data_IF_222451278862
#
_entry.id   IF_222451278862
#
_cell.length_a   1.000
_cell.length_b   1.000
_cell.length_c   1.000
_cell.angle_alpha   90.00
_cell.angle_beta   90.00
_cell.angle_gamma   90.00
#
_symmetry.space_group_name_H-M   'P 1'
#
loop_
_entity.id
_entity.type
_entity.pdbx_description
1 polymer ?
2 non-polymer ?
3 non-polymer ?
4 non-polymer ?
5 non-polymer ?
6 non-polymer ?
7 water ?
#
# COMPACT_ATOMS: atom_id res chain seq x y z
N UNK A 1 -26.11 -8.66 2.50
CA UNK A 1 -24.96 -7.75 2.43
C UNK A 1 -23.69 -8.55 2.17
N UNK A 2 -22.65 -7.89 1.64
CA UNK A 2 -21.45 -8.64 1.31
C UNK A 2 -20.31 -8.28 2.27
N UNK A 3 -19.36 -9.19 2.29
CA UNK A 3 -18.11 -9.03 2.99
C UNK A 3 -17.19 -10.13 2.50
N UNK A 4 -15.90 -9.97 2.80
CA UNK A 4 -15.00 -11.06 2.43
C UNK A 4 -13.63 -10.79 2.95
N UNK A 5 -12.82 -11.84 2.93
CA UNK A 5 -11.43 -11.83 3.34
C UNK A 5 -10.57 -12.18 2.15
N UNK A 6 -9.74 -11.20 1.78
CA UNK A 6 -8.74 -11.43 0.75
C UNK A 6 -7.38 -11.63 1.38
N UNK A 7 -6.70 -12.70 1.03
CA UNK A 7 -5.42 -13.00 1.67
C UNK A 7 -4.25 -12.41 0.90
N UNK A 8 -3.40 -11.70 1.62
CA UNK A 8 -2.24 -11.05 1.04
C UNK A 8 -1.01 -11.86 1.46
N UNK A 9 0.02 -11.81 0.62
CA UNK A 9 1.27 -12.48 0.92
C UNK A 9 2.41 -11.53 0.58
N UNK A 10 3.36 -11.32 1.50
CA UNK A 10 4.52 -10.50 1.17
C UNK A 10 5.48 -11.24 0.23
N UNK A 11 6.10 -10.49 -0.66
CA UNK A 11 7.22 -10.94 -1.47
C UNK A 11 8.48 -10.94 -0.61
N UNK A 12 9.61 -11.25 -1.22
CA UNK A 12 10.83 -11.30 -0.40
C UNK A 12 11.12 -9.99 0.31
N UNK A 13 11.50 -10.08 1.56
CA UNK A 13 11.74 -9.04 2.50
C UNK A 13 10.51 -8.16 2.73
N UNK A 14 9.32 -8.61 2.38
CA UNK A 14 8.12 -7.82 2.47
C UNK A 14 8.19 -6.55 1.64
N UNK A 15 8.76 -6.66 0.45
CA UNK A 15 8.91 -5.51 -0.42
C UNK A 15 7.56 -4.98 -0.90
N UNK A 16 6.68 -5.94 -1.19
CA UNK A 16 5.30 -5.61 -1.57
C UNK A 16 4.43 -6.78 -1.11
N UNK A 17 3.14 -6.54 -1.10
CA UNK A 17 2.18 -7.58 -0.71
C UNK A 17 1.27 -7.89 -1.88
N UNK A 18 1.06 -9.15 -2.17
CA UNK A 18 0.29 -9.59 -3.31
C UNK A 18 -0.98 -10.28 -2.92
N UNK A 19 -2.07 -10.02 -3.61
CA UNK A 19 -3.40 -10.55 -3.33
C UNK A 19 -4.06 -10.98 -4.63
N UNK A 20 -4.61 -12.18 -4.72
CA UNK A 20 -5.22 -12.65 -5.99
C UNK A 20 -6.57 -11.96 -6.19
N UNK A 21 -6.81 -11.69 -7.49
CA UNK A 21 -7.98 -10.98 -7.93
C UNK A 21 -8.46 -11.67 -9.21
N UNK A 22 -9.71 -12.03 -9.28
CA UNK A 22 -10.19 -12.68 -10.50
C UNK A 22 -10.90 -11.67 -11.37
N UNK A 23 -10.41 -11.49 -12.58
CA UNK A 23 -10.96 -10.50 -13.52
C UNK A 23 -11.44 -11.23 -14.78
N UNK A 24 -12.74 -11.16 -14.99
CA UNK A 24 -13.32 -11.92 -16.10
C UNK A 24 -12.87 -13.37 -16.10
N UNK A 25 -12.87 -14.04 -14.96
CA UNK A 25 -12.41 -15.41 -14.90
C UNK A 25 -10.93 -15.69 -14.92
N UNK A 26 -10.03 -14.73 -15.12
CA UNK A 26 -8.58 -14.99 -15.04
C UNK A 26 -8.08 -14.47 -13.71
N UNK A 27 -7.34 -15.21 -12.91
CA UNK A 27 -6.77 -14.72 -11.66
C UNK A 27 -5.40 -14.13 -11.83
N UNK A 28 -5.26 -12.88 -11.38
CA UNK A 28 -4.00 -12.14 -11.44
C UNK A 28 -3.55 -11.89 -10.02
N UNK A 29 -2.28 -11.76 -9.77
CA UNK A 29 -1.77 -11.40 -8.46
C UNK A 29 -1.46 -9.92 -8.42
N UNK A 30 -2.25 -9.13 -7.68
CA UNK A 30 -2.17 -7.68 -7.71
C UNK A 30 -1.66 -7.13 -6.37
N UNK A 31 -1.02 -5.99 -6.46
CA UNK A 31 -0.48 -5.22 -5.35
C UNK A 31 -1.59 -4.25 -4.89
N UNK A 32 -2.20 -4.54 -3.74
CA UNK A 32 -3.26 -3.66 -3.22
C UNK A 32 -2.64 -2.39 -2.63
N UNK A 33 -3.10 -1.24 -3.10
CA UNK A 33 -2.40 0.01 -2.89
C UNK A 33 -3.29 1.12 -2.39
N UNK A 34 -3.31 1.32 -1.07
CA UNK A 34 -4.12 2.39 -0.50
C UNK A 34 -3.60 3.79 -0.79
N UNK A 35 -2.46 3.90 -1.48
CA UNK A 35 -1.85 5.13 -1.92
C UNK A 35 -2.20 5.59 -3.31
N UNK A 36 -2.97 4.79 -4.06
CA UNK A 36 -3.41 5.22 -5.40
C UNK A 36 -4.76 4.65 -5.68
N UNK A 37 -5.39 5.06 -6.79
CA UNK A 37 -6.80 4.76 -7.02
C UNK A 37 -7.08 4.09 -8.35
N UNK A 38 -6.05 3.44 -8.91
CA UNK A 38 -6.19 2.80 -10.20
C UNK A 38 -6.03 1.30 -10.07
N UNK A 39 -6.88 0.55 -10.76
CA UNK A 39 -6.82 -0.89 -10.90
C UNK A 39 -6.27 -1.10 -12.32
N UNK A 40 -5.00 -1.46 -12.37
CA UNK A 40 -4.38 -1.68 -13.68
C UNK A 40 -3.70 -3.04 -13.67
N UNK A 41 -3.71 -3.62 -14.86
CA UNK A 41 -3.23 -4.98 -15.04
C UNK A 41 -2.33 -5.14 -16.26
N UNK A 42 -1.37 -6.04 -16.12
CA UNK A 42 -0.67 -6.54 -17.31
C UNK A 42 -1.73 -7.08 -18.24
N UNK A 43 -1.57 -6.84 -19.54
CA UNK A 43 -2.59 -7.21 -20.49
C UNK A 43 -1.98 -7.71 -21.82
N UNK A 44 -2.86 -8.25 -22.64
CA UNK A 44 -2.46 -8.72 -23.96
C UNK A 44 -2.11 -7.65 -24.96
N UNK A 45 -2.25 -6.40 -24.74
CA UNK A 45 -1.87 -5.15 -25.35
C UNK A 45 -0.43 -4.77 -25.06
N UNK A 46 0.25 -5.40 -24.10
CA UNK A 46 1.67 -5.25 -23.94
C UNK A 46 2.41 -6.06 -25.00
N UNK A 47 3.62 -5.69 -25.30
CA UNK A 47 4.46 -6.58 -26.14
C UNK A 47 4.54 -7.95 -25.48
N UNK A 48 4.52 -9.02 -26.29
CA UNK A 48 4.61 -10.36 -25.78
C UNK A 48 5.76 -10.56 -24.81
N UNK A 49 6.92 -9.96 -25.04
CA UNK A 49 8.06 -10.21 -24.20
C UNK A 49 7.84 -9.69 -22.80
N UNK A 50 7.03 -8.62 -22.71
CA UNK A 50 6.73 -8.07 -21.39
C UNK A 50 5.64 -8.82 -20.66
N UNK A 51 4.89 -9.67 -21.34
CA UNK A 51 3.88 -10.49 -20.72
C UNK A 51 4.48 -11.70 -20.03
N UNK A 52 5.71 -12.07 -20.43
CA UNK A 52 6.33 -13.30 -19.92
C UNK A 52 6.50 -13.20 -18.42
N UNK A 53 6.20 -14.26 -17.67
CA UNK A 53 6.33 -14.24 -16.22
C UNK A 53 5.11 -13.71 -15.49
N UNK A 54 4.08 -13.33 -16.25
CA UNK A 54 2.88 -12.77 -15.65
C UNK A 54 1.66 -13.53 -16.07
N UNK A 55 0.62 -13.41 -15.24
CA UNK A 55 -0.74 -13.64 -15.68
C UNK A 55 -1.26 -12.33 -16.31
N UNK A 56 -1.96 -12.47 -17.43
CA UNK A 56 -2.34 -11.24 -18.12
C UNK A 56 -3.82 -11.22 -18.41
N UNK A 57 -4.37 -10.01 -18.40
CA UNK A 57 -5.75 -9.81 -18.75
C UNK A 57 -5.97 -9.67 -20.24
N UNK A 58 -6.95 -10.40 -20.77
CA UNK A 58 -7.31 -10.34 -22.21
C UNK A 58 -8.65 -9.61 -22.28
N UNK A 59 -8.64 -8.32 -22.56
CA UNK A 59 -9.90 -7.59 -22.56
C UNK A 59 -10.85 -8.09 -23.65
N UNK A 60 -10.29 -8.62 -24.74
CA UNK A 60 -11.19 -9.05 -25.82
C UNK A 60 -12.06 -10.22 -25.42
N UNK A 61 -11.67 -11.04 -24.46
CA UNK A 61 -12.43 -12.17 -24.02
C UNK A 61 -13.66 -11.76 -23.22
N UNK A 62 -13.54 -10.81 -22.30
CA UNK A 62 -14.64 -10.51 -21.39
C UNK A 62 -14.93 -9.05 -21.12
N UNK A 63 -14.05 -8.15 -21.51
CA UNK A 63 -14.14 -6.76 -21.16
C UNK A 63 -15.03 -5.95 -22.07
N UNK A 64 -15.55 -4.83 -21.57
CA UNK A 64 -16.31 -3.91 -22.41
C UNK A 64 -15.57 -2.60 -22.44
N UNK A 65 -15.08 -2.16 -23.59
CA UNK A 65 -14.37 -0.91 -23.65
C UNK A 65 -15.20 0.25 -23.14
N UNK A 66 -14.45 1.15 -22.48
CA UNK A 66 -14.91 2.50 -22.17
C UNK A 66 -14.36 3.33 -23.32
N UNK A 67 -15.27 3.52 -24.30
CA UNK A 67 -14.82 4.08 -25.55
C UNK A 67 -14.15 5.46 -25.45
N UNK A 68 -12.91 5.56 -25.94
CA UNK A 68 -12.10 6.74 -25.92
C UNK A 68 -11.43 7.09 -24.60
N UNK A 69 -11.55 6.17 -23.64
CA UNK A 69 -10.94 6.37 -22.31
C UNK A 69 -9.54 5.80 -22.26
N UNK A 70 -8.69 6.48 -21.52
CA UNK A 70 -7.28 6.10 -21.35
C UNK A 70 -6.89 6.31 -19.89
N UNK A 71 -5.73 5.84 -19.51
CA UNK A 71 -5.18 6.03 -18.18
C UNK A 71 -3.66 6.16 -18.30
N UNK A 72 -3.06 6.86 -17.36
CA UNK A 72 -1.63 7.03 -17.28
C UNK A 72 -1.33 7.46 -15.84
N UNK A 73 -0.49 6.68 -15.18
CA UNK A 73 -0.21 6.90 -13.77
C UNK A 73 1.30 6.94 -13.55
N UNK A 74 1.68 7.78 -12.58
CA UNK A 74 3.06 7.97 -12.21
C UNK A 74 3.15 7.87 -10.69
N UNK A 75 4.12 7.12 -10.23
CA UNK A 75 4.26 6.87 -8.80
C UNK A 75 5.51 7.52 -8.20
N UNK A 76 5.54 7.54 -6.89
CA UNK A 76 6.57 8.23 -6.12
C UNK A 76 7.98 7.81 -6.42
N UNK A 77 8.21 6.54 -6.66
CA UNK A 77 9.53 6.00 -6.99
C UNK A 77 9.88 6.16 -8.46
N UNK A 78 9.09 6.88 -9.23
CA UNK A 78 9.46 7.12 -10.63
C UNK A 78 8.88 6.14 -11.59
N UNK A 79 8.23 5.09 -11.13
CA UNK A 79 7.61 4.11 -12.00
C UNK A 79 6.35 4.70 -12.60
N UNK A 80 5.88 4.08 -13.68
CA UNK A 80 4.69 4.55 -14.41
C UNK A 80 4.12 3.42 -15.24
N UNK A 81 2.88 3.62 -15.68
CA UNK A 81 2.21 2.68 -16.56
C UNK A 81 1.06 3.43 -17.22
N UNK A 82 0.61 2.93 -18.36
CA UNK A 82 -0.47 3.63 -19.05
C UNK A 82 -1.19 2.65 -19.98
N UNK A 83 -2.39 3.00 -20.42
CA UNK A 83 -3.10 2.17 -21.36
C UNK A 83 -4.49 2.67 -21.61
N UNK A 84 -5.40 1.75 -21.83
CA UNK A 84 -6.81 1.94 -22.12
C UNK A 84 -7.69 1.17 -21.13
N UNK A 85 -9.01 1.33 -21.24
CA UNK A 85 -9.90 0.96 -20.14
C UNK A 85 -11.08 0.13 -20.61
N UNK A 86 -11.39 -0.91 -19.86
CA UNK A 86 -12.50 -1.82 -20.04
C UNK A 86 -13.23 -2.04 -18.73
N UNK A 87 -14.52 -2.30 -18.78
CA UNK A 87 -15.21 -2.69 -17.54
C UNK A 87 -15.36 -4.20 -17.58
N UNK A 88 -15.34 -4.86 -16.44
CA UNK A 88 -15.37 -6.30 -16.32
C UNK A 88 -15.80 -6.68 -14.90
N UNK A 89 -16.03 -7.95 -14.70
CA UNK A 89 -16.27 -8.46 -13.35
C UNK A 89 -14.96 -8.66 -12.60
N UNK A 90 -14.84 -8.12 -11.40
CA UNK A 90 -13.65 -8.16 -10.58
C UNK A 90 -14.00 -8.71 -9.20
N UNK A 91 -13.37 -9.81 -8.82
CA UNK A 91 -13.70 -10.50 -7.58
C UNK A 91 -12.47 -10.55 -6.67
N UNK A 92 -12.63 -10.04 -5.47
CA UNK A 92 -11.68 -9.92 -4.41
C UNK A 92 -12.27 -10.51 -3.13
N UNK A 93 -11.58 -11.54 -2.61
CA UNK A 93 -12.10 -12.05 -1.33
C UNK A 93 -13.50 -12.58 -1.44
N UNK A 94 -13.94 -13.02 -2.60
CA UNK A 94 -15.29 -13.49 -2.84
C UNK A 94 -16.33 -12.42 -3.05
N UNK A 95 -15.92 -11.16 -3.08
CA UNK A 95 -16.78 -10.01 -3.30
C UNK A 95 -16.63 -9.57 -4.75
N UNK A 96 -17.73 -9.54 -5.51
CA UNK A 96 -17.64 -9.23 -6.95
C UNK A 96 -18.15 -7.82 -7.22
N UNK A 97 -17.32 -7.04 -7.91
CA UNK A 97 -17.66 -5.74 -8.45
C UNK A 97 -18.02 -5.99 -9.91
N UNK A 98 -19.23 -5.68 -10.28
CA UNK A 98 -19.64 -5.79 -11.67
C UNK A 98 -19.45 -4.42 -12.33
N UNK A 99 -18.98 -4.42 -13.57
CA UNK A 99 -18.79 -3.16 -14.29
C UNK A 99 -17.65 -2.34 -13.73
N UNK A 100 -16.68 -3.03 -13.10
CA UNK A 100 -15.54 -2.36 -12.55
C UNK A 100 -14.57 -1.98 -13.68
N UNK A 101 -14.09 -0.75 -13.64
CA UNK A 101 -13.06 -0.30 -14.55
C UNK A 101 -11.74 -1.02 -14.30
N UNK A 102 -11.27 -1.67 -15.38
CA UNK A 102 -10.02 -2.39 -15.42
C UNK A 102 -9.14 -1.70 -16.47
N UNK A 103 -8.00 -1.23 -16.01
CA UNK A 103 -7.09 -0.42 -16.79
C UNK A 103 -6.04 -1.35 -17.37
N UNK A 104 -6.21 -1.65 -18.67
CA UNK A 104 -5.33 -2.59 -19.36
C UNK A 104 -4.04 -1.91 -19.77
N UNK A 105 -2.88 -2.43 -19.33
CA UNK A 105 -1.62 -1.79 -19.66
C UNK A 105 -1.21 -2.01 -21.12
N UNK A 106 -0.77 -0.90 -21.72
CA UNK A 106 -0.11 -0.88 -23.01
C UNK A 106 1.36 -0.52 -22.86
N UNK A 107 1.75 0.21 -21.82
CA UNK A 107 3.10 0.63 -21.54
C UNK A 107 3.34 0.47 -20.06
N UNK A 108 4.50 -0.01 -19.67
CA UNK A 108 4.93 -0.15 -18.29
C UNK A 108 6.36 0.27 -18.20
N UNK A 109 6.75 0.97 -17.14
CA UNK A 109 8.12 1.43 -16.97
C UNK A 109 9.02 0.27 -16.54
N UNK A 110 10.31 0.56 -16.54
CA UNK A 110 11.36 -0.40 -16.21
C UNK A 110 11.08 -1.15 -14.93
N UNK A 111 10.61 -0.46 -13.87
CA UNK A 111 10.42 -1.14 -12.60
C UNK A 111 9.39 -2.24 -12.69
N UNK A 112 8.28 -1.94 -13.40
CA UNK A 112 7.29 -2.99 -13.58
C UNK A 112 7.75 -4.06 -14.57
N UNK A 113 8.53 -3.64 -15.55
CA UNK A 113 9.14 -4.62 -16.44
C UNK A 113 10.06 -5.56 -15.67
N UNK A 114 10.60 -5.17 -14.52
CA UNK A 114 11.50 -6.11 -13.82
C UNK A 114 10.83 -6.77 -12.65
N UNK A 115 9.54 -6.51 -12.38
CA UNK A 115 8.91 -7.11 -11.20
C UNK A 115 7.93 -8.19 -11.62
N UNK A 116 8.35 -9.44 -11.50
CA UNK A 116 7.38 -10.44 -11.94
C UNK A 116 6.54 -10.93 -10.78
N UNK A 117 6.61 -10.23 -9.66
CA UNK A 117 5.87 -10.65 -8.48
C UNK A 117 4.39 -10.23 -8.54
N UNK A 118 4.09 -9.20 -9.33
CA UNK A 118 2.71 -8.75 -9.40
C UNK A 118 2.38 -8.67 -10.90
N UNK A 119 1.08 -8.64 -11.13
CA UNK A 119 0.46 -8.48 -12.43
C UNK A 119 -0.30 -7.15 -12.55
N UNK A 120 0.08 -6.20 -11.67
CA UNK A 120 -0.50 -4.89 -11.64
C UNK A 120 -0.93 -4.49 -10.23
N UNK A 121 -1.72 -3.44 -10.15
CA UNK A 121 -2.10 -2.81 -8.91
C UNK A 121 -3.61 -2.70 -8.77
N UNK A 122 -4.07 -2.83 -7.53
CA UNK A 122 -5.46 -2.52 -7.18
C UNK A 122 -5.48 -1.37 -6.19
N UNK A 123 -5.84 -0.18 -6.68
CA UNK A 123 -5.89 1.03 -5.87
C UNK A 123 -7.06 1.08 -4.90
N UNK A 124 -6.73 1.57 -3.71
CA UNK A 124 -7.70 1.69 -2.62
C UNK A 124 -7.68 3.07 -1.99
N UNK A 125 -7.05 4.04 -2.61
CA UNK A 125 -7.18 5.44 -2.23
C UNK A 125 -8.55 5.93 -2.70
N UNK A 126 -8.91 7.18 -2.38
CA UNK A 126 -10.17 7.73 -2.84
C UNK A 126 -10.24 7.82 -4.35
N UNK A 127 -11.44 7.55 -4.87
CA UNK A 127 -11.60 7.51 -6.32
C UNK A 127 -11.33 8.84 -7.00
N UNK A 128 -11.35 9.94 -6.25
CA UNK A 128 -11.12 11.26 -6.83
C UNK A 128 -9.76 11.38 -7.49
N UNK A 129 -8.80 10.52 -7.12
CA UNK A 129 -7.50 10.59 -7.75
C UNK A 129 -7.23 9.44 -8.71
N UNK A 130 -8.26 8.71 -9.07
CA UNK A 130 -8.13 7.78 -10.19
C UNK A 130 -7.72 8.53 -11.44
N UNK A 131 -6.81 8.03 -12.27
CA UNK A 131 -6.22 8.76 -13.38
C UNK A 131 -6.92 8.56 -14.71
N UNK A 132 -7.98 7.80 -14.79
CA UNK A 132 -8.65 7.56 -16.08
C UNK A 132 -9.15 8.87 -16.66
N UNK A 133 -8.93 9.04 -17.96
CA UNK A 133 -9.37 10.18 -18.72
C UNK A 133 -10.34 9.78 -19.83
N UNK A 134 -11.26 10.65 -20.20
CA UNK A 134 -11.45 11.98 -19.62
C UNK A 134 -12.24 12.03 -18.32
N UNK A 135 -12.83 10.96 -17.85
CA UNK A 135 -13.53 10.98 -16.57
C UNK A 135 -13.02 9.87 -15.65
N UNK A 136 -12.73 10.24 -14.41
CA UNK A 136 -12.20 9.22 -13.49
C UNK A 136 -13.25 8.17 -13.18
N UNK A 137 -12.71 6.99 -12.80
CA UNK A 137 -13.51 5.83 -12.46
C UNK A 137 -13.40 5.48 -10.98
N UNK A 138 -14.31 4.65 -10.46
CA UNK A 138 -14.24 4.25 -9.06
C UNK A 138 -13.38 3.01 -8.87
N UNK A 139 -12.69 3.05 -7.73
CA UNK A 139 -11.90 1.92 -7.32
C UNK A 139 -12.85 0.74 -7.01
N UNK A 140 -12.23 -0.45 -6.91
CA UNK A 140 -12.94 -1.65 -6.51
C UNK A 140 -13.78 -1.38 -5.25
N UNK A 141 -13.13 -0.75 -4.26
CA UNK A 141 -13.81 -0.50 -2.99
C UNK A 141 -15.02 0.40 -3.14
N UNK A 142 -14.98 1.53 -3.79
CA UNK A 142 -16.03 2.47 -4.02
C UNK A 142 -17.11 1.82 -4.86
N UNK A 143 -16.74 0.97 -5.81
CA UNK A 143 -17.76 0.26 -6.57
C UNK A 143 -18.63 -0.63 -5.69
N UNK A 144 -18.04 -1.35 -4.73
CA UNK A 144 -18.77 -2.32 -3.95
C UNK A 144 -19.20 -1.77 -2.59
N UNK A 145 -18.75 -0.60 -2.15
CA UNK A 145 -18.90 -0.29 -0.70
C UNK A 145 -20.37 -0.20 -0.28
N UNK A 146 -21.27 0.28 -1.12
CA UNK A 146 -22.64 0.32 -0.59
C UNK A 146 -23.29 -1.06 -0.56
N UNK A 147 -22.67 -2.05 -1.16
CA UNK A 147 -23.14 -3.41 -1.12
C UNK A 147 -22.57 -4.18 0.09
N UNK A 148 -21.53 -3.61 0.68
CA UNK A 148 -20.89 -4.27 1.80
C UNK A 148 -21.71 -4.04 3.06
N UNK A 149 -21.50 -4.90 4.06
CA UNK A 149 -22.24 -4.70 5.30
C UNK A 149 -21.89 -3.38 5.96
N UNK A 150 -20.61 -3.02 5.99
CA UNK A 150 -20.12 -1.73 6.40
C UNK A 150 -19.17 -1.20 5.32
N UNK A 151 -19.24 0.07 5.03
CA UNK A 151 -18.44 0.62 3.95
C UNK A 151 -17.02 0.96 4.37
N UNK A 152 -16.29 -0.10 4.65
CA UNK A 152 -14.94 -0.06 5.12
C UNK A 152 -14.16 -1.27 4.62
N UNK A 153 -12.85 -1.14 4.73
CA UNK A 153 -11.96 -2.30 4.57
C UNK A 153 -10.90 -2.18 5.65
N UNK A 154 -10.23 -3.26 5.94
CA UNK A 154 -9.24 -3.28 7.03
C UNK A 154 -8.08 -4.20 6.63
N UNK A 155 -6.90 -3.87 7.18
CA UNK A 155 -5.71 -4.53 6.67
C UNK A 155 -4.78 -4.97 7.82
N UNK A 156 -4.34 -6.21 7.69
CA UNK A 156 -3.27 -6.79 8.49
C UNK A 156 -2.16 -7.22 7.51
N UNK A 157 -1.08 -6.47 7.51
CA UNK A 157 0.12 -6.85 6.78
C UNK A 157 1.10 -7.40 7.81
N UNK A 158 1.79 -8.48 7.45
CA UNK A 158 2.66 -9.15 8.42
C UNK A 158 4.06 -9.33 7.88
N UNK A 159 5.01 -9.59 8.79
CA UNK A 159 6.37 -9.92 8.38
C UNK A 159 6.47 -11.41 8.03
N UNK A 160 6.73 -11.66 6.75
CA UNK A 160 6.98 -13.02 6.28
C UNK A 160 5.91 -14.01 6.72
N UNK A 161 4.66 -13.57 6.66
CA UNK A 161 3.49 -14.37 6.93
C UNK A 161 2.31 -13.83 6.12
N UNK A 162 1.37 -14.66 5.76
CA UNK A 162 0.19 -14.16 5.03
C UNK A 162 -0.62 -13.31 5.99
N UNK A 163 -1.26 -12.29 5.39
CA UNK A 163 -2.12 -11.36 6.07
C UNK A 163 -3.47 -11.26 5.45
N UNK A 164 -4.24 -10.24 5.83
CA UNK A 164 -5.58 -10.09 5.28
C UNK A 164 -5.91 -8.65 4.90
N UNK A 165 -6.78 -8.59 3.89
CA UNK A 165 -7.65 -7.48 3.60
C UNK A 165 -9.09 -7.91 3.94
N UNK A 166 -9.68 -7.32 4.95
CA UNK A 166 -11.08 -7.59 5.33
C UNK A 166 -11.92 -6.54 4.63
N UNK A 167 -12.84 -6.97 3.79
CA UNK A 167 -13.76 -6.02 3.16
C UNK A 167 -15.16 -6.11 3.80
N UNK A 168 -15.66 -4.96 4.23
CA UNK A 168 -17.03 -4.85 4.67
C UNK A 168 -17.21 -5.22 6.13
N UNK A 169 -16.18 -5.61 6.86
CA UNK A 169 -16.30 -5.93 8.29
C UNK A 169 -14.93 -5.78 8.96
N UNK A 170 -15.00 -5.69 10.29
CA UNK A 170 -13.84 -5.63 11.16
C UNK A 170 -13.64 -6.96 11.85
N UNK A 171 -12.44 -7.51 11.78
CA UNK A 171 -12.11 -8.74 12.49
C UNK A 171 -11.38 -8.37 13.78
N UNK A 172 -12.11 -8.43 14.90
CA UNK A 172 -11.57 -7.93 16.15
C UNK A 172 -10.51 -8.85 16.72
N UNK A 173 -10.38 -10.06 16.13
CA UNK A 173 -9.30 -10.95 16.56
C UNK A 173 -7.95 -10.57 15.96
N UNK A 174 -7.90 -9.58 15.06
CA UNK A 174 -6.65 -9.19 14.39
C UNK A 174 -5.91 -8.12 15.17
N UNK A 175 -6.41 -7.70 16.34
CA UNK A 175 -5.74 -6.69 17.12
C UNK A 175 -5.99 -6.93 18.62
N UNK A 176 -5.13 -6.35 19.43
CA UNK A 176 -5.26 -6.28 20.87
C UNK A 176 -5.99 -5.04 21.31
N UNK A 177 -6.92 -5.18 22.28
CA UNK A 177 -7.62 -4.04 22.79
C UNK A 177 -8.63 -3.48 21.83
N UNK A 178 -9.01 -2.22 21.97
CA UNK A 178 -10.00 -1.55 21.18
C UNK A 178 -9.36 -0.62 20.15
N UNK A 179 -10.06 -0.42 19.05
CA UNK A 179 -9.63 0.50 18.01
C UNK A 179 -9.70 1.96 18.50
N UNK A 180 -8.73 2.74 18.04
CA UNK A 180 -8.78 4.18 18.22
C UNK A 180 -8.89 4.83 16.84
N UNK A 181 -9.91 5.66 16.67
CA UNK A 181 -10.15 6.32 15.40
C UNK A 181 -9.64 7.75 15.39
N UNK A 182 -9.28 8.13 14.15
CA UNK A 182 -8.78 9.48 13.87
C UNK A 182 -9.34 9.92 12.52
N UNK A 183 -9.58 11.22 12.40
CA UNK A 183 -10.20 11.73 11.17
C UNK A 183 -9.23 11.75 10.01
N UNK A 184 -9.80 11.48 8.85
CA UNK A 184 -9.06 11.45 7.60
C UNK A 184 -9.35 12.69 6.76
N UNK A 185 -8.32 13.25 6.19
CA UNK A 185 -8.40 14.34 5.21
C UNK A 185 -8.27 13.71 3.83
N UNK A 186 -9.34 13.68 3.06
CA UNK A 186 -9.32 13.06 1.72
C UNK A 186 -9.12 14.10 0.61
N UNK A 187 -8.69 15.30 0.97
CA UNK A 187 -8.70 16.39 -0.01
C UNK A 187 -7.66 16.22 -1.11
N UNK A 188 -6.67 15.38 -0.92
CA UNK A 188 -5.72 15.03 -1.95
C UNK A 188 -5.89 13.58 -2.35
N UNK A 189 -7.01 12.95 -2.00
CA UNK A 189 -7.31 11.60 -2.40
C UNK A 189 -6.68 10.51 -1.56
N UNK A 190 -5.88 10.90 -0.57
CA UNK A 190 -5.19 9.89 0.26
C UNK A 190 -5.91 9.66 1.57
N UNK A 191 -5.56 8.53 2.21
CA UNK A 191 -5.95 8.26 3.58
C UNK A 191 -4.97 8.98 4.50
N UNK A 192 -5.16 10.31 4.51
CA UNK A 192 -4.29 11.19 5.26
C UNK A 192 -4.82 11.41 6.69
N UNK A 193 -3.91 11.34 7.65
CA UNK A 193 -4.26 11.59 9.03
C UNK A 193 -3.16 12.43 9.69
N UNK A 194 -3.48 12.93 10.88
CA UNK A 194 -2.56 13.71 11.68
C UNK A 194 -2.01 12.92 12.86
N UNK A 195 -0.72 13.18 13.07
CA UNK A 195 -0.10 12.67 14.31
C UNK A 195 0.27 13.92 15.11
N UNK A 196 0.03 13.79 16.41
CA UNK A 196 0.22 14.91 17.35
C UNK A 196 1.64 15.02 17.85
N UNK A 197 2.45 13.95 17.78
CA UNK A 197 3.82 13.90 18.20
C UNK A 197 4.43 12.56 17.81
N UNK A 198 5.75 12.43 17.87
CA UNK A 198 6.42 11.18 17.56
C UNK A 198 7.49 10.97 18.64
N UNK A 199 7.88 9.71 18.78
CA UNK A 199 9.02 9.28 19.55
C UNK A 199 9.91 8.41 18.66
N UNK A 200 11.13 8.87 18.43
CA UNK A 200 12.12 8.10 17.66
C UNK A 200 13.12 7.65 18.71
N UNK A 201 12.94 6.46 19.28
CA UNK A 201 13.76 5.97 20.34
C UNK A 201 13.81 6.87 21.56
N UNK A 202 14.96 7.45 21.80
CA UNK A 202 15.17 8.24 23.01
C UNK A 202 14.88 9.72 22.84
N UNK A 203 14.38 10.05 21.65
CA UNK A 203 14.12 11.42 21.27
C UNK A 203 12.69 11.57 20.77
N UNK A 204 12.04 12.69 21.00
CA UNK A 204 10.66 12.88 20.55
C UNK A 204 10.55 14.26 19.90
N UNK A 205 9.50 14.45 19.11
CA UNK A 205 9.32 15.71 18.42
C UNK A 205 7.88 15.98 18.09
N UNK A 206 7.70 17.09 17.37
CA UNK A 206 6.37 17.56 17.09
C UNK A 206 5.67 16.77 15.98
N UNK A 207 4.37 16.94 15.91
CA UNK A 207 3.56 16.20 14.96
C UNK A 207 3.68 16.65 13.51
N UNK A 208 2.89 15.96 12.72
CA UNK A 208 2.90 16.10 11.27
C UNK A 208 1.74 15.29 10.73
N UNK A 209 1.60 15.30 9.40
CA UNK A 209 0.57 14.52 8.77
C UNK A 209 1.22 13.40 7.95
N UNK A 210 0.47 12.36 7.65
CA UNK A 210 0.96 11.31 6.77
C UNK A 210 -0.17 10.50 6.20
N UNK A 211 0.18 9.61 5.28
CA UNK A 211 -0.84 8.81 4.61
C UNK A 211 -0.62 7.33 4.86
N UNK A 212 -1.75 6.62 5.07
CA UNK A 212 -1.66 5.18 5.24
C UNK A 212 -1.53 4.55 3.86
N UNK A 213 -0.38 3.97 3.54
CA UNK A 213 0.00 3.65 2.14
C UNK A 213 0.56 2.24 2.01
N UNK A 214 -0.32 1.26 1.76
CA UNK A 214 0.12 -0.14 1.67
C UNK A 214 1.06 -0.34 0.49
N UNK A 215 1.07 0.53 -0.51
CA UNK A 215 1.86 0.42 -1.72
C UNK A 215 3.27 0.91 -1.57
N UNK A 216 3.70 1.33 -0.40
CA UNK A 216 5.06 1.78 -0.15
C UNK A 216 5.65 0.86 0.90
N UNK A 217 6.85 0.38 0.59
CA UNK A 217 7.56 -0.60 1.39
C UNK A 217 7.93 -0.09 2.77
N UNK A 218 8.46 1.09 2.82
CA UNK A 218 9.09 1.62 4.03
C UNK A 218 8.24 2.68 4.71
N UNK A 219 8.71 3.11 5.86
CA UNK A 219 8.20 4.24 6.63
C UNK A 219 9.01 5.49 6.24
N UNK A 220 8.37 6.38 5.48
CA UNK A 220 9.14 7.53 4.95
C UNK A 220 8.81 8.79 5.72
N UNK A 221 9.77 9.41 6.32
CA UNK A 221 9.64 10.50 7.26
C UNK A 221 10.48 11.67 6.84
N UNK A 222 10.27 12.82 7.47
CA UNK A 222 11.12 13.96 7.25
C UNK A 222 12.56 13.63 7.56
N UNK A 223 13.47 14.20 6.79
CA UNK A 223 14.92 14.06 7.00
C UNK A 223 15.31 14.37 8.44
N UNK A 224 14.69 15.35 9.11
CA UNK A 224 15.06 15.66 10.50
C UNK A 224 14.82 14.45 11.39
N UNK A 225 13.70 13.76 11.17
CA UNK A 225 13.29 12.60 11.94
C UNK A 225 14.16 11.40 11.61
N UNK A 226 14.45 11.16 10.33
CA UNK A 226 15.34 10.10 9.92
C UNK A 226 16.70 10.26 10.61
N UNK A 227 17.23 11.49 10.58
CA UNK A 227 18.54 11.78 11.13
C UNK A 227 18.48 11.56 12.63
N UNK A 228 17.46 11.99 13.34
CA UNK A 228 17.32 11.78 14.76
C UNK A 228 17.29 10.29 15.11
N UNK A 229 16.53 9.52 14.36
CA UNK A 229 16.46 8.09 14.53
C UNK A 229 17.81 7.41 14.38
N UNK A 230 18.49 7.61 13.27
CA UNK A 230 19.74 6.88 12.99
C UNK A 230 20.91 7.45 13.80
N UNK A 231 20.81 8.64 14.35
CA UNK A 231 21.83 9.16 15.29
C UNK A 231 21.92 8.25 16.49
N UNK A 232 20.95 7.42 16.78
CA UNK A 232 20.92 6.48 17.87
C UNK A 232 21.26 5.05 17.52
N UNK A 233 21.61 4.82 16.27
CA UNK A 233 21.93 3.49 15.74
C UNK A 233 23.43 3.45 15.47
N UNK A 234 24.18 2.71 16.27
CA UNK A 234 25.63 2.74 16.11
C UNK A 234 26.08 2.28 14.72
N UNK A 235 26.93 3.08 14.10
CA UNK A 235 27.52 2.77 12.82
C UNK A 235 26.63 2.93 11.61
N UNK A 236 25.42 3.41 11.81
CA UNK A 236 24.52 3.68 10.70
C UNK A 236 25.14 4.64 9.70
N UNK A 237 24.95 4.31 8.41
CA UNK A 237 25.43 5.20 7.34
C UNK A 237 24.54 5.02 6.12
N UNK A 238 24.50 6.03 5.26
CA UNK A 238 23.80 6.01 4.00
C UNK A 238 24.54 5.07 3.05
N UNK A 239 23.81 4.22 2.34
CA UNK A 239 24.33 3.36 1.30
C UNK A 239 23.35 3.42 0.13
N UNK A 240 23.73 4.13 -0.92
CA UNK A 240 22.85 4.38 -2.05
C UNK A 240 22.68 3.09 -2.86
N UNK A 241 23.57 2.12 -2.70
CA UNK A 241 23.37 0.82 -3.36
C UNK A 241 22.17 0.15 -2.72
N UNK A 242 21.92 0.43 -1.45
CA UNK A 242 20.89 -0.27 -0.71
C UNK A 242 19.60 0.50 -0.61
N UNK A 243 19.63 1.82 -0.71
CA UNK A 243 18.35 2.51 -0.58
C UNK A 243 18.28 3.50 0.56
N UNK A 244 19.39 3.72 1.28
CA UNK A 244 19.31 4.64 2.39
C UNK A 244 20.21 4.22 3.54
N UNK A 245 19.78 4.62 4.74
CA UNK A 245 20.56 4.21 5.92
C UNK A 245 20.54 2.72 6.12
N UNK A 246 21.74 2.16 6.34
CA UNK A 246 22.02 0.79 6.63
C UNK A 246 22.82 0.69 7.93
N UNK A 247 22.84 -0.53 8.46
CA UNK A 247 23.49 -0.81 9.74
C UNK A 247 23.71 -2.30 9.80
N UNK A 248 24.57 -2.64 10.76
CA UNK A 248 24.84 -4.03 11.05
C UNK A 248 23.56 -4.77 11.36
N UNK A 249 23.36 -5.93 10.77
CA UNK A 249 22.10 -6.65 10.91
C UNK A 249 21.79 -7.08 12.35
N UNK A 250 22.82 -7.16 13.20
CA UNK A 250 22.63 -7.57 14.59
C UNK A 250 22.28 -6.42 15.51
N UNK A 251 22.24 -5.21 15.03
CA UNK A 251 21.87 -4.02 15.78
C UNK A 251 20.52 -4.10 16.48
N UNK A 252 20.50 -3.67 17.75
CA UNK A 252 19.21 -3.60 18.46
C UNK A 252 18.66 -2.19 18.23
N UNK A 253 17.65 -2.10 17.37
CA UNK A 253 17.09 -0.85 16.89
C UNK A 253 16.06 -0.26 17.86
N UNK A 254 16.08 1.05 17.99
CA UNK A 254 15.06 1.67 18.85
C UNK A 254 13.69 1.54 18.19
N UNK A 255 12.66 1.68 19.04
CA UNK A 255 11.30 1.75 18.57
C UNK A 255 11.01 3.14 17.99
N UNK A 256 9.94 3.20 17.22
CA UNK A 256 9.40 4.43 16.70
C UNK A 256 7.91 4.44 16.95
N UNK A 257 7.39 5.51 17.53
CA UNK A 257 5.99 5.64 17.87
C UNK A 257 5.44 6.99 17.41
N UNK A 258 4.13 6.96 17.14
CA UNK A 258 3.41 8.22 16.91
C UNK A 258 2.15 8.26 17.74
N UNK A 259 1.74 9.49 18.04
CA UNK A 259 0.55 9.83 18.80
C UNK A 259 -0.60 10.14 17.86
N UNK A 260 -1.60 9.27 17.84
CA UNK A 260 -2.74 9.39 16.95
C UNK A 260 -4.03 9.43 17.79
N UNK A 261 -4.61 10.61 17.87
CA UNK A 261 -5.82 10.87 18.64
C UNK A 261 -5.78 10.16 20.00
N UNK A 262 -4.66 10.29 20.68
CA UNK A 262 -4.42 9.79 22.01
C UNK A 262 -3.97 8.36 22.15
N UNK A 263 -3.82 7.68 21.03
CA UNK A 263 -3.36 6.31 20.90
C UNK A 263 -1.90 6.32 20.50
N UNK A 264 -1.09 5.48 21.17
CA UNK A 264 0.31 5.38 20.77
C UNK A 264 0.50 4.23 19.79
N UNK A 265 0.82 4.51 18.53
CA UNK A 265 1.11 3.49 17.54
C UNK A 265 2.60 3.24 17.56
N UNK A 266 3.03 2.09 18.01
CA UNK A 266 4.45 1.80 18.14
C UNK A 266 4.90 0.75 17.13
N UNK A 267 5.97 1.10 16.42
CA UNK A 267 6.65 0.20 15.54
C UNK A 267 7.85 -0.33 16.35
N UNK A 268 7.82 -1.60 16.71
CA UNK A 268 8.97 -2.12 17.44
C UNK A 268 10.23 -2.09 16.57
N UNK A 269 11.37 -1.88 17.17
CA UNK A 269 12.64 -1.84 16.47
C UNK A 269 12.83 -3.09 15.63
N UNK A 270 12.36 -4.27 16.04
CA UNK A 270 12.53 -5.47 15.24
C UNK A 270 11.95 -5.31 13.82
N UNK A 271 10.88 -4.56 13.69
CA UNK A 271 10.25 -4.33 12.38
C UNK A 271 10.96 -3.27 11.58
N UNK A 272 11.83 -2.50 12.19
CA UNK A 272 12.59 -1.45 11.45
C UNK A 272 13.86 -2.01 10.84
N UNK A 273 14.19 -3.27 11.10
CA UNK A 273 15.19 -3.97 10.31
C UNK A 273 14.46 -4.59 9.12
N UNK A 274 14.56 -3.92 7.98
CA UNK A 274 13.87 -4.34 6.78
C UNK A 274 14.37 -5.67 6.21
N UNK A 275 15.68 -5.77 6.23
CA UNK A 275 16.26 -7.00 5.71
C UNK A 275 17.67 -6.73 5.21
N UNK A 276 18.30 -7.79 4.73
CA UNK A 276 19.63 -7.66 4.17
C UNK A 276 19.61 -6.61 3.07
N UNK A 277 20.61 -5.74 3.09
CA UNK A 277 20.65 -4.58 2.22
C UNK A 277 20.91 -4.95 0.77
N UNK A 278 21.39 -6.16 0.56
CA UNK A 278 21.62 -6.66 -0.78
C UNK A 278 23.07 -6.71 -1.23
N UNK A 279 23.70 -5.55 -1.40
CA UNK A 279 25.02 -5.48 -2.00
C UNK A 279 26.04 -6.35 -1.27
N UNK A 280 26.09 -6.14 0.03
CA UNK A 280 27.04 -6.81 0.89
C UNK A 280 26.41 -7.25 2.21
N UNK A 281 27.04 -6.90 3.32
CA UNK A 281 26.62 -7.40 4.62
C UNK A 281 26.17 -6.39 5.65
N UNK A 282 25.18 -5.58 5.30
CA UNK A 282 24.42 -4.71 6.21
C UNK A 282 22.95 -5.03 5.98
N UNK A 283 22.13 -4.40 6.81
CA UNK A 283 20.68 -4.40 6.71
C UNK A 283 20.18 -2.96 6.53
N UNK A 284 19.13 -2.89 5.69
CA UNK A 284 18.48 -1.64 5.38
C UNK A 284 17.44 -1.30 6.44
N UNK A 285 17.47 -0.03 6.82
CA UNK A 285 16.52 0.51 7.77
C UNK A 285 15.12 0.68 7.23
N UNK A 286 14.13 0.42 8.08
CA UNK A 286 12.75 0.57 7.64
C UNK A 286 12.26 1.99 7.65
N UNK A 287 13.00 2.91 8.25
CA UNK A 287 12.73 4.36 8.19
C UNK A 287 13.68 4.99 7.19
N UNK A 288 13.13 5.76 6.26
CA UNK A 288 13.98 6.44 5.27
C UNK A 288 13.33 7.78 4.93
N UNK A 289 14.01 8.61 4.17
CA UNK A 289 13.56 9.93 3.78
C UNK A 289 12.34 9.92 2.84
N UNK A 290 11.49 10.91 3.05
CA UNK A 290 10.36 11.23 2.18
C UNK A 290 10.72 12.19 1.07
N UNK A 291 12.00 12.48 0.83
CA UNK A 291 12.49 13.28 -0.28
C UNK A 291 12.09 14.76 -0.17
N UNK A 292 11.71 15.16 1.04
CA UNK A 292 11.41 16.57 1.26
C UNK A 292 9.99 16.99 1.00
N UNK A 293 9.04 16.09 0.77
CA UNK A 293 7.67 16.42 0.39
C UNK A 293 6.82 17.02 1.49
N UNK A 294 7.20 17.05 2.75
CA UNK A 294 6.42 17.79 3.73
C UNK A 294 5.28 17.02 4.37
N UNK A 295 5.21 15.72 4.18
CA UNK A 295 4.31 14.83 4.89
C UNK A 295 4.91 13.41 4.82
N UNK A 296 4.36 12.55 5.65
CA UNK A 296 5.01 11.25 5.83
C UNK A 296 4.20 10.14 5.17
N UNK A 297 4.92 9.07 4.82
CA UNK A 297 4.33 7.93 4.13
C UNK A 297 4.39 6.73 5.07
N UNK A 298 3.23 6.40 5.61
CA UNK A 298 3.08 5.32 6.55
C UNK A 298 2.85 4.03 5.76
N UNK A 299 3.99 3.50 5.28
CA UNK A 299 4.13 2.33 4.45
C UNK A 299 4.18 1.04 5.25
N UNK A 300 4.63 -0.05 4.64
CA UNK A 300 4.41 -1.39 5.17
C UNK A 300 5.16 -1.61 6.47
N UNK A 301 6.32 -0.98 6.64
CA UNK A 301 7.04 -1.13 7.89
C UNK A 301 6.18 -0.73 9.07
N UNK A 302 5.46 0.40 8.92
CA UNK A 302 4.56 0.84 10.00
C UNK A 302 3.35 -0.10 10.09
N UNK A 303 2.74 -0.39 8.95
CA UNK A 303 1.49 -1.15 8.90
C UNK A 303 1.67 -2.52 9.51
N UNK A 304 2.85 -3.17 9.45
CA UNK A 304 3.06 -4.48 10.01
C UNK A 304 2.87 -4.49 11.53
N UNK A 305 2.84 -3.31 12.16
CA UNK A 305 2.66 -3.20 13.59
C UNK A 305 1.19 -3.03 13.98
N UNK A 306 0.32 -2.74 13.02
CA UNK A 306 -1.03 -2.33 13.32
C UNK A 306 -2.04 -3.16 12.56
N UNK A 307 -3.23 -3.21 13.11
CA UNK A 307 -4.40 -3.47 12.30
C UNK A 307 -5.03 -2.10 11.99
N UNK A 308 -5.39 -1.87 10.73
CA UNK A 308 -5.84 -0.55 10.32
C UNK A 308 -7.17 -0.65 9.59
N UNK A 309 -8.13 0.09 10.11
CA UNK A 309 -9.45 0.16 9.49
C UNK A 309 -9.57 1.45 8.70
N UNK A 310 -9.89 1.33 7.41
CA UNK A 310 -10.12 2.37 6.44
C UNK A 310 -11.63 2.48 6.27
N UNK A 311 -12.20 3.47 6.98
CA UNK A 311 -13.65 3.64 7.05
C UNK A 311 -14.09 4.84 6.23
N UNK A 312 -14.91 4.61 5.22
CA UNK A 312 -15.44 5.67 4.40
C UNK A 312 -16.43 6.54 5.16
N UNK A 313 -17.00 6.01 6.25
CA UNK A 313 -17.87 6.85 7.09
C UNK A 313 -16.97 7.71 7.96
N UNK A 314 -17.04 9.02 7.68
CA UNK A 314 -16.15 9.99 8.25
C UNK A 314 -15.61 10.92 7.22
N UNK A 315 -14.59 10.54 6.47
CA UNK A 315 -13.89 9.26 6.65
C UNK A 315 -12.97 9.26 7.86
N UNK A 316 -12.53 8.05 8.22
CA UNK A 316 -11.69 7.91 9.41
C UNK A 316 -10.81 6.68 9.27
N UNK A 317 -9.75 6.67 10.05
CA UNK A 317 -8.87 5.52 10.19
C UNK A 317 -8.92 5.02 11.64
N UNK A 318 -8.97 3.72 11.77
CA UNK A 318 -8.93 3.09 13.09
C UNK A 318 -7.65 2.27 13.24
N UNK A 319 -7.03 2.33 14.40
CA UNK A 319 -5.77 1.67 14.69
C UNK A 319 -5.79 0.92 16.01
N UNK A 320 -5.11 -0.21 16.03
CA UNK A 320 -4.80 -0.95 17.22
C UNK A 320 -3.63 -1.90 16.99
N UNK A 321 -2.91 -2.34 18.01
CA UNK A 321 -1.75 -3.17 17.80
C UNK A 321 -2.15 -4.51 17.21
N UNK A 322 -1.42 -4.95 16.18
CA UNK A 322 -1.77 -6.18 15.50
C UNK A 322 -1.60 -7.39 16.41
N UNK A 323 -2.57 -8.31 16.26
CA UNK A 323 -2.73 -9.60 16.89
C UNK A 323 -3.08 -10.68 15.85
X LIG B 1 -18.59 -10.68 6.22
X LIG B 1 -18.65 -12.20 6.34
X LIG B 1 -19.81 -12.77 5.54
X LIG B 1 -21.11 -12.10 5.97
X LIG B 1 -20.99 -10.60 5.90
X LIG B 1 -22.24 -9.84 6.38
X LIG B 1 -18.73 -12.52 7.72
X LIG B 1 -19.89 -14.18 5.72
X LIG B 1 -22.22 -12.53 5.20
X LIG B 1 -19.84 -10.10 6.61
X LIG B 1 -22.56 -10.18 7.71
X LIG C 1 -7.00 -16.15 2.02
X LIG C 1 -8.42 -16.23 2.48
X LIG C 1 -8.52 -16.22 3.98
X LIG C 1 -7.29 -16.77 4.74
X LIG C 1 -6.11 -17.27 3.91
X LIG C 1 -5.72 -18.71 4.23
X LIG C 1 -9.01 -17.41 1.89
X LIG C 1 -9.81 -16.61 4.40
X LIG C 1 -7.58 -17.62 5.82
X LIG C 1 -6.35 -17.32 2.48
X LIG C 1 -5.71 -19.51 3.05
X LIG D 1 -13.34 -2.24 19.26
X LIG D 1 -14.53 -2.62 18.49
X LIG D 1 -13.36 -0.80 19.62
X LIG D 1 -13.26 -3.05 20.51
X LIG D 1 -12.12 -2.49 18.45
X LIG E 1 11.61 4.19 -16.95
X LIG E 1 11.06 3.01 -17.66
X LIG E 1 10.72 5.33 -17.24
X LIG E 1 11.73 3.99 -15.48
X LIG E 1 12.97 4.46 -17.49
X LIG F 1 8.32 11.70 -3.92
X LIG F 1 7.12 11.66 -4.27
X LIG F 1 9.09 12.67 -4.10
X LIG F 1 8.88 10.48 -3.21
X LIG G 1 9.83 -0.11 -3.03
X LIG G 1 11.81 -1.29 -2.15
X LIG G 1 8.94 0.57 -3.93
X LIG G 1 12.97 -0.56 -1.49
X LIG G 1 7.98 -0.33 -4.68
X LIG G 1 12.50 0.77 -0.92
X LIG G 1 8.67 -1.40 -5.50
X LIG G 1 13.50 -1.44 -0.34
X LIG G 1 6.90 -0.95 -3.82
X LIG G 1 11.11 -0.38 -3.17
X LIG G 1 8.17 1.64 -3.14
X LIG G 1 11.70 0.05 -4.16
X LIG G 1 8.06 1.61 -1.93
X LIG G 1 7.65 2.61 -3.90
X LIG G 1 7.02 3.81 -3.38
X LIG G 1 7.95 4.94 -3.10
X LIG G 1 7.36 6.25 -2.60
X LIG G 1 7.98 7.26 -3.01
X LIG G 1 6.29 6.39 -1.83
X LIG G 1 5.86 4.14 -4.29
X LIG G 1 5.98 4.97 -5.18
X LIG G 1 4.74 3.43 -4.09
X LIG G 1 3.52 3.47 -4.87
X LIG G 1 3.12 2.13 -5.46
X LIG G 1 4.26 1.33 -6.06
X LIG G 1 3.81 -0.04 -6.52
X LIG G 1 4.92 2.06 -7.23
X LIG G 1 2.18 4.25 -3.96
X LIG G 1 2.11 3.59 -2.64
X LIG G 1 0.94 4.23 -4.79
X LIG G 1 2.61 5.75 -3.76
X LIG G 1 1.70 6.77 -3.85
X LIG G 1 1.72 7.69 -2.59
X LIG G 1 1.30 9.70 -6.12
X LIG G 1 2.90 8.63 -2.43
X LIG G 1 2.71 9.91 -1.90
X LIG G 1 4.17 8.26 -2.81
X LIG G 1 3.79 10.76 -1.75
X LIG G 1 5.03 10.30 -2.16
X LIG G 1 5.30 9.04 -2.70
X LIG G 1 1.91 7.70 -5.06
X LIG G 1 1.21 8.75 -5.07
X LIG G 1 2.75 7.40 -5.93
X LIG H 1 -14.39 -7.98 21.71
X LIG H 1 -14.11 -7.45 20.41
X LIG H 1 -15.10 -6.88 22.51
X LIG H 1 -16.27 -6.43 21.84
X LIG H 1 -15.51 -7.48 23.87
X LIG H 1 -16.21 -6.41 24.50
X LIG I 1 -0.28 16.72 3.05
X LIG I 1 0.40 17.15 4.19
X LIG I 1 -0.89 15.35 3.36
X LIG I 1 -2.01 15.52 4.22
X LIG I 1 -1.19 14.53 2.12
X LIG I 1 -2.32 15.18 1.48
X LIG J 1 -9.58 -0.26 -27.64
X LIG J 1 -8.64 -1.29 -27.91
X LIG J 1 -10.46 0.19 -28.80
X LIG J 1 -11.55 0.94 -28.26
X LIG J 1 -9.70 1.09 -29.80
X LIG J 1 -9.23 2.26 -29.15
#
# INVERSE_FOLDING_TARGET
AASGVATNTPTANDEEYITPVTIGGTTLNLNFDTGSADLWVFSTELPASQQSGHSVYNPSATGKELSGYTWSISYGDGSSASGNVFTDSVTVGGVTAHGQAVQAAQQISAQFQQDTNNDGLLGLAFSSINTVQPQSQTTFFDTVKSSLAQPLFAVALKHQQPGVYDFGFIDSSKYTGSLTYTGVDNSQGFWSFNVDSYTAGSQSGDGFSGIADTGTTLLLLDDSVVSQYYSQVSGAQQDSNAGGYVFDCSTNLPDFSVSISGYTATVPGSLINYGPSGDGSTCLGGIQSNSGIGFSIFGDIFLKSQYVVFDSDGPQLGFAPQA
MAN C1 C2 C3 C4 C5 C6 O2 O3 O4 O5 O6
MAN C1 C2 C3 C4 C5 C6 O2 O3 O4 O5 O6
SO4 S O1 O2 O3 O4
SO4 S O1 O2 O3 O4
ACT C O OXT CH3
PP8 NV2 CV1 CV6 CV2 CV7 CV3 CV8 CV4 CV9 CV5 CR OV1 OV2 N1 C1 C2 C4 O2 N2 C3 O1 NL CAL CBL CGL CL1 CL2 P O3 O4 O5 C5 C6 C7 CE2 CZ CD2 CE1 CD1 CG CT OT1 OT2
GOL C1 O1 C2 O2 C3 O3
GOL C1 O1 C2 O2 C3 O3
GOL C1 O1 C2 O2 C3 O3
#
